data_IF_930416890573
#
_entry.id   IF_930416890573
#
_cell.length_a   1.000
_cell.length_b   1.000
_cell.length_c   1.000
_cell.angle_alpha   90.00
_cell.angle_beta   90.00
_cell.angle_gamma   90.00
#
_symmetry.space_group_name_H-M   'P 1'
#
loop_
_entity.id
_entity.type
_entity.pdbx_description
1 polymer ?
#
# COMPACT_ATOMS: atom_id res chain seq x y z
N UNK A 1 -15.14 2.73 4.89
CA UNK A 1 -15.13 2.75 3.56
C UNK A 1 -13.74 0.73 3.06
N UNK A 2 -13.78 0.89 2.51
CA UNK A 2 -12.66 -0.22 2.25
C UNK A 2 -12.05 0.20 0.53
N UNK A 3 -10.64 0.56 0.20
CA UNK A 3 -10.12 0.37 -0.93
C UNK A 3 -9.23 -0.31 -1.13
N UNK A 4 -8.90 -0.76 -1.98
CA UNK A 4 -7.52 -1.95 -2.56
C UNK A 4 -7.02 -1.14 -4.08
N UNK A 5 -5.69 -1.88 -3.93
CA UNK A 5 -4.51 -0.70 -4.50
C UNK A 5 -3.75 -1.71 -4.88
N UNK A 6 -3.25 -1.91 -6.18
CA UNK A 6 -1.95 -2.60 -6.17
C UNK A 6 -0.42 -1.70 -6.39
N UNK A 7 0.50 -2.05 -5.42
CA UNK A 7 1.40 -1.20 -5.33
C UNK A 7 3.00 -2.03 -5.17
N UNK A 8 4.05 -1.69 -5.87
CA UNK A 8 4.90 -2.77 -5.59
C UNK A 8 6.11 -2.14 -4.26
N UNK A 9 6.09 -3.21 -4.11
CA UNK A 9 6.94 -3.50 -2.07
C UNK A 9 8.25 -2.71 -2.30
N UNK A 10 9.09 -1.84 -1.46
CA UNK A 10 10.51 -1.50 -1.86
C UNK A 10 10.72 -1.60 -0.30
N UNK A 11 12.45 -1.48 -0.39
CA UNK A 11 12.97 -1.16 0.68
C UNK A 11 12.98 -0.11 1.29
N UNK A 12 12.85 -0.14 2.22
CA UNK A 12 12.79 1.30 3.08
C UNK A 12 13.45 1.10 4.38
N UNK A 13 15.03 1.18 4.35
CA UNK A 13 15.77 1.04 5.46
C UNK A 13 16.03 -0.48 5.84
N UNK A 14 15.93 -0.64 6.71
CA UNK A 14 15.61 -2.34 6.91
C UNK A 14 14.35 -3.21 7.01
N UNK A 15 13.30 -2.46 6.29
CA UNK A 15 12.29 -3.00 6.20
C UNK A 15 11.46 -3.00 4.88
N UNK A 16 10.46 -3.63 4.82
CA UNK A 16 9.98 -3.72 3.00
C UNK A 16 8.68 -2.27 3.50
N UNK A 17 8.54 -2.00 2.68
CA UNK A 17 7.38 -0.50 2.69
C UNK A 17 6.37 -0.75 1.32
N UNK A 18 5.07 -0.02 1.52
CA UNK A 18 4.20 0.17 0.37
C UNK A 18 4.56 1.59 0.63
N UNK A 19 4.28 2.69 -0.34
CA UNK A 19 3.71 3.84 0.29
C UNK A 19 2.30 3.63 -0.44
N UNK A 20 1.92 4.48 0.60
CA UNK A 20 -0.19 4.68 0.53
C UNK A 20 -0.40 5.79 -0.30
N UNK A 21 -0.91 6.15 -1.61
CA UNK A 21 -1.03 7.28 -2.36
C UNK A 21 -1.50 8.15 -1.44
N UNK A 22 -1.27 9.39 -2.38
CA UNK A 22 -2.04 10.86 -1.38
C UNK A 22 -3.29 10.58 -1.57
N UNK A 23 -3.88 10.32 -2.40
CA UNK A 23 -5.76 10.36 -2.81
C UNK A 23 -5.86 9.28 -1.98
N UNK A 24 -5.50 8.08 -1.23
CA UNK A 24 -5.98 7.32 -0.08
C UNK A 24 -6.18 7.44 1.00
N UNK A 25 -5.01 8.61 1.27
CA UNK A 25 -4.67 8.97 2.55
C UNK A 25 -5.75 10.29 2.38
N UNK A 26 -6.24 10.89 1.67
CA UNK A 26 -7.56 11.53 1.75
C UNK A 26 -8.70 11.41 1.68
N UNK A 27 -8.75 9.85 0.89
CA UNK A 27 -10.04 9.36 0.90
C UNK A 27 -10.40 8.92 2.28
N UNK A 28 -9.41 8.33 2.96
CA UNK A 28 -9.84 7.59 4.20
C UNK A 28 -9.38 7.95 5.12
N UNK A 29 -8.71 9.49 4.85
CA UNK A 29 -8.91 10.52 6.04
C UNK A 29 -7.34 10.14 7.31
N UNK A 30 -6.72 9.47 6.71
CA UNK A 30 -5.47 8.92 7.06
C UNK A 30 -4.32 10.15 7.94
N UNK A 31 -4.37 9.67 9.00
CA UNK A 31 -3.11 10.79 9.95
C UNK A 31 -2.20 9.56 10.29
N UNK A 32 -1.11 10.59 10.71
CA UNK A 32 -0.13 9.61 11.50
C UNK A 32 -0.66 8.88 12.63
N UNK A 33 -0.03 7.72 13.17
CA UNK A 33 -0.48 6.92 14.67
C UNK A 33 -2.17 6.29 14.07
N UNK A 34 -2.73 6.36 12.93
CA UNK A 34 -3.31 5.76 12.94
C UNK A 34 -3.33 4.14 12.68
N UNK A 35 -3.59 3.65 13.13
CA UNK A 35 -4.01 2.19 13.19
C UNK A 35 -4.89 1.28 12.22
N UNK A 36 -4.27 0.55 11.04
CA UNK A 36 -4.89 -0.01 10.13
C UNK A 36 -5.08 -1.30 10.19
N UNK A 37 -6.00 -1.80 9.69
CA UNK A 37 -6.05 -3.21 9.17
C UNK A 37 -5.46 -3.59 7.88
N UNK A 38 -4.38 -4.50 7.57
CA UNK A 38 -3.56 -4.48 6.34
C UNK A 38 -4.32 -5.76 6.02
N UNK A 39 -4.38 -6.01 4.62
CA UNK A 39 -4.64 -7.39 3.73
C UNK A 39 -3.60 -7.30 2.69
N UNK A 40 -2.64 -8.46 2.30
CA UNK A 40 -1.90 -8.57 1.70
C UNK A 40 -2.33 -9.91 0.56
N UNK A 41 -2.20 -9.98 -0.48
CA UNK A 41 -2.01 -10.52 -1.83
C UNK A 41 -1.05 -10.43 -3.02
N UNK A 42 -0.39 -11.35 -3.05
CA UNK A 42 0.79 -10.70 -3.72
C UNK A 42 0.75 -11.45 -5.06
N UNK A 43 0.20 -9.85 -6.39
CA UNK A 43 -0.38 -10.44 -7.71
C UNK A 43 1.24 -10.60 -8.24
N UNK A 44 1.06 -11.35 -9.65
CA UNK A 44 2.28 -11.90 -10.38
C UNK A 44 2.29 -10.58 -11.05
N UNK A 45 3.61 -9.34 -11.40
CA UNK A 45 3.93 -8.37 -11.65
C UNK A 45 3.65 -9.32 -13.49
N UNK A 46 2.73 -8.51 -14.14
CA UNK A 46 2.57 -8.69 -15.65
C UNK A 46 3.65 -8.24 -16.62
N UNK A 47 4.61 -9.31 -16.22
CA UNK A 47 5.66 -9.26 -17.77
C UNK A 47 4.89 -9.83 -19.02
N UNK A 48 5.03 -9.16 -19.64
CA UNK A 48 5.34 -9.57 -20.88
C UNK A 48 6.54 -10.35 -21.61
N UNK A 49 6.60 -11.77 -21.47
CA UNK A 49 7.31 -12.61 -22.51
C UNK A 49 8.80 -11.51 -23.10
#
# INVERSE_FOLDING_TARGET
>A
MKESFVRTIRKTGTSLGINIPPEIIKLLELREDDIVRIEIEKVKKSGKN
#
